data_IF_917442802942
#
_entry.id   IF_917442802942
#
_cell.length_a   1.000
_cell.length_b   1.000
_cell.length_c   1.000
_cell.angle_alpha   90.00
_cell.angle_beta   90.00
_cell.angle_gamma   90.00
#
_symmetry.space_group_name_H-M   'P 1'
#
loop_
_entity.id
_entity.type
_entity.pdbx_description
1 polymer ?
#
# COMPACT_ATOMS: atom_id res chain seq x y z
N UNK A 1 -15.67 3.92 8.32
CA UNK A 1 -15.97 3.31 9.16
C UNK A 1 -14.26 2.82 8.91
N UNK A 2 -13.48 3.08 9.50
CA UNK A 2 -12.30 2.52 9.23
C UNK A 2 -10.91 2.08 9.96
N UNK A 3 -9.98 2.62 9.39
CA UNK A 3 -8.12 2.68 9.54
C UNK A 3 -8.19 3.03 11.04
N UNK A 4 -8.96 3.63 12.14
CA UNK A 4 -8.58 3.37 13.21
C UNK A 4 -8.77 2.31 14.09
N UNK A 5 -9.81 1.62 14.03
CA UNK A 5 -9.90 0.52 15.02
C UNK A 5 -8.65 -0.83 14.94
N UNK A 6 -8.00 -1.08 13.39
CA UNK A 6 -6.90 -1.52 12.67
C UNK A 6 -5.63 -1.34 13.01
N UNK A 7 -5.95 0.10 13.51
CA UNK A 7 -4.49 0.78 13.58
C UNK A 7 -4.37 0.84 15.16
N UNK A 8 -5.58 0.94 15.87
CA UNK A 8 -5.73 0.58 17.94
C UNK A 8 -5.03 -0.83 18.09
N UNK A 9 -5.59 -1.69 17.37
CA UNK A 9 -5.68 -2.95 17.34
C UNK A 9 -4.37 -3.90 17.04
N UNK A 10 -4.17 -3.36 16.08
CA UNK A 10 -3.06 -4.22 15.23
C UNK A 10 -1.50 -3.57 15.24
N UNK A 11 -1.61 -2.58 15.31
CA UNK A 11 -0.51 -1.16 15.31
C UNK A 11 0.37 -1.69 16.55
N UNK A 12 -0.54 -1.43 17.72
CA UNK A 12 0.45 -1.90 19.03
C UNK A 12 1.00 -3.18 19.16
N UNK A 13 0.72 -4.25 18.44
CA UNK A 13 1.00 -5.92 18.31
C UNK A 13 2.08 -5.64 17.01
N UNK A 14 2.10 -4.93 16.61
CA UNK A 14 3.19 -4.52 15.48
C UNK A 14 4.20 -3.82 15.98
N UNK A 15 4.24 -3.14 16.38
CA UNK A 15 5.22 -2.10 17.24
C UNK A 15 5.72 -2.67 17.65
N UNK A 16 5.15 -3.68 18.92
CA UNK A 16 5.91 -4.72 19.79
C UNK A 16 6.67 -5.38 19.49
N UNK A 17 6.12 -6.29 18.19
CA UNK A 17 7.04 -7.03 17.75
C UNK A 17 8.29 -6.60 16.88
N UNK A 18 7.50 -5.92 16.14
CA UNK A 18 8.65 -4.76 14.94
C UNK A 18 9.33 -3.66 15.02
N UNK A 19 9.29 -3.07 16.33
CA UNK A 19 9.76 -1.57 16.42
C UNK A 19 9.57 -0.96 15.31
N UNK A 20 8.90 -0.91 14.50
CA UNK A 20 8.73 0.10 13.17
C UNK A 20 9.54 1.51 13.70
N UNK A 21 10.02 2.27 12.48
CA UNK A 21 9.93 3.71 12.76
C UNK A 21 9.80 4.16 11.69
N UNK A 22 9.60 5.49 11.33
CA UNK A 22 9.06 6.37 10.23
C UNK A 22 10.45 7.54 10.69
N UNK A 23 10.86 7.97 9.31
CA UNK A 23 11.44 9.10 9.17
C UNK A 23 10.89 9.95 8.18
N UNK A 24 10.67 11.46 8.30
CA UNK A 24 10.50 12.20 6.96
C UNK A 24 8.52 12.18 6.61
N UNK A 25 8.20 11.70 7.66
CA UNK A 25 6.42 11.77 7.81
C UNK A 25 5.93 13.56 7.51
N UNK A 26 6.96 14.17 7.83
CA UNK A 26 6.91 15.49 7.63
C UNK A 26 6.52 16.19 6.57
N UNK A 27 7.36 15.04 5.39
CA UNK A 27 7.24 15.73 4.25
C UNK A 27 5.66 15.13 3.35
N UNK A 28 5.18 14.35 4.09
CA UNK A 28 3.64 13.98 3.65
C UNK A 28 2.84 15.31 3.77
N UNK A 29 1.65 15.72 3.09
CA UNK A 29 1.13 16.72 3.47
C UNK A 29 -0.23 16.37 4.42
N UNK A 30 -0.41 17.56 5.16
CA UNK A 30 -1.04 17.33 6.81
C UNK A 30 -2.92 17.26 5.52
N UNK A 31 -3.08 17.54 4.98
CA UNK A 31 -4.35 17.55 3.74
C UNK A 31 -3.82 18.05 2.27
N UNK A 32 -5.01 17.32 1.93
CA UNK A 32 -4.70 17.67 -0.15
C UNK A 32 -4.45 16.04 -0.09
N UNK A 33 -4.27 15.47 -1.47
CA UNK A 33 -3.61 14.33 -2.54
C UNK A 33 -2.40 14.57 -2.24
N UNK A 34 -1.70 13.17 -2.23
CA UNK A 34 -0.33 12.98 -2.12
C UNK A 34 -0.25 11.48 -2.75
N UNK A 35 0.87 10.77 -3.98
CA UNK A 35 1.53 10.11 -4.23
C UNK A 35 2.33 9.23 -3.19
N UNK A 36 2.13 8.52 -2.50
CA UNK A 36 3.44 7.80 -1.30
C UNK A 36 4.30 6.44 -2.56
N UNK A 37 5.25 7.01 -3.40
CA UNK A 37 5.71 5.80 -4.27
C UNK A 37 7.17 5.46 -3.15
N UNK A 38 6.72 3.64 -2.87
CA UNK A 38 7.36 3.02 -2.30
C UNK A 38 8.02 2.05 -3.18
N UNK A 39 9.10 1.51 -2.81
CA UNK A 39 9.82 0.18 -2.91
C UNK A 39 9.41 -1.55 -2.08
N UNK A 40 8.94 -1.65 -2.93
CA UNK A 40 8.01 -3.29 -2.44
C UNK A 40 9.02 -4.61 -1.85
N UNK A 41 9.21 -4.39 -0.53
CA UNK A 41 10.50 -5.70 -0.46
C UNK A 41 9.57 -7.00 0.05
N UNK A 42 8.50 -6.81 0.82
CA UNK A 42 7.51 -7.66 1.58
C UNK A 42 6.20 -7.77 1.45
N UNK A 43 5.62 -8.51 1.83
CA UNK A 43 4.22 -8.33 2.15
C UNK A 43 3.41 -7.46 3.47
N UNK A 44 4.30 -7.60 4.13
CA UNK A 44 4.58 -6.79 5.52
C UNK A 44 4.39 -5.24 5.16
N UNK A 45 5.15 -4.99 3.78
CA UNK A 45 5.45 -3.61 3.12
C UNK A 45 3.99 -2.37 3.20
N UNK A 46 2.88 -3.47 2.75
CA UNK A 46 1.32 -3.18 2.76
C UNK A 46 0.47 -2.85 3.77
N UNK A 47 1.43 -3.58 5.00
CA UNK A 47 0.56 -3.77 6.25
C UNK A 47 1.70 -1.86 7.55
N UNK A 48 2.57 -2.16 7.12
CA UNK A 48 3.32 -0.81 8.07
C UNK A 48 3.58 0.06 7.02
N UNK A 49 3.63 0.82 6.02
CA UNK A 49 3.37 1.92 5.42
C UNK A 49 2.26 2.38 5.84
N UNK A 50 0.95 2.18 5.73
CA UNK A 50 -0.12 2.29 6.28
C UNK A 50 -0.82 2.53 7.41
N UNK A 51 0.08 1.81 9.00
CA UNK A 51 -0.23 1.73 10.07
C UNK A 51 0.85 2.96 10.48
N UNK A 52 2.15 3.12 9.83
CA UNK A 52 3.04 4.16 10.40
C UNK A 52 2.50 5.64 9.71
N UNK A 53 2.28 5.66 8.65
CA UNK A 53 1.50 7.17 8.32
C UNK A 53 0.19 7.35 9.12
N UNK A 54 0.02 8.74 9.68
CA UNK A 54 -1.42 9.12 10.41
C UNK A 54 -2.11 8.89 9.55
N UNK A 55 -2.26 9.66 8.45
CA UNK A 55 -3.29 9.74 7.51
C UNK A 55 -3.78 8.49 6.70
N UNK A 56 -4.98 8.32 6.51
CA UNK A 56 -5.72 6.88 5.47
C UNK A 56 -5.07 6.58 4.01
N UNK A 57 -4.14 5.80 3.76
CA UNK A 57 -3.27 5.48 2.72
C UNK A 57 -3.86 4.93 1.91
N UNK A 58 -4.75 4.65 0.69
CA UNK A 58 -5.50 3.64 -0.07
C UNK A 58 -4.66 3.42 -1.33
N UNK A 59 -4.74 1.95 -1.10
CA UNK A 59 -3.67 0.82 -2.15
C UNK A 59 -4.93 -0.12 -3.35
N UNK A 60 -3.87 -0.16 -4.26
CA UNK A 60 -4.56 -0.96 -5.05
C UNK A 60 -4.02 -2.49 -4.59
N UNK A 61 -4.77 -3.34 -4.43
CA UNK A 61 -4.67 -4.94 -4.33
C UNK A 61 -5.88 -5.67 -5.54
N UNK A 62 -5.04 -7.02 -5.49
CA UNK A 62 -5.07 -7.95 -6.42
C UNK A 62 -6.82 -8.63 -6.13
N UNK A 63 -7.77 -8.33 -6.91
CA UNK A 63 -8.82 -8.44 -6.81
C UNK A 63 -9.44 -10.11 -6.44
N UNK A 64 -8.60 -11.02 -6.29
CA UNK A 64 -8.60 -12.20 -5.51
C UNK A 64 -8.72 -11.99 -3.85
N UNK A 65 -7.91 -11.28 -3.55
CA UNK A 65 -7.92 -11.06 -1.90
C UNK A 65 -9.19 -10.81 -1.45
N UNK A 66 -10.31 -10.41 -2.84
CA UNK A 66 -12.06 -10.19 -2.07
C UNK A 66 -12.69 -10.92 -2.74
N UNK A 67 -12.74 -12.19 -2.98
CA UNK A 67 -13.68 -13.03 -3.93
C UNK A 67 -13.09 -14.56 -2.91
N UNK A 68 -12.32 -14.27 -1.83
CA UNK A 68 -12.11 -15.57 -1.03
C UNK A 68 -13.27 -15.91 -0.78
N UNK A 69 -13.43 -17.84 -0.41
CA UNK A 69 -14.44 -18.02 0.07
C UNK A 69 -14.03 -18.72 1.58
N UNK A 70 -15.23 -18.61 2.49
CA UNK A 70 -15.54 -19.51 3.63
C UNK A 70 -14.88 -18.02 4.84
N UNK A 71 -14.87 -18.36 5.79
CA UNK A 71 -14.47 -17.46 7.08
C UNK A 71 -13.12 -16.81 7.02
N UNK A 72 -12.18 -17.36 6.24
CA UNK A 72 -10.84 -16.62 5.90
C UNK A 72 -10.75 -15.87 4.36
N UNK A 73 -11.48 -16.42 3.48
CA UNK A 73 -12.09 -15.03 2.66
C UNK A 73 -12.47 -14.26 3.00
N UNK A 74 -13.95 -13.99 3.92
CA UNK A 74 -14.43 -13.03 4.74
C UNK A 74 -13.29 -12.34 5.24
N UNK A 75 -12.57 -12.86 6.15
CA UNK A 75 -11.85 -11.83 7.21
C UNK A 75 -11.09 -11.12 6.14
N UNK A 76 -9.86 -12.05 5.00
CA UNK A 76 -9.01 -10.94 4.60
C UNK A 76 -9.64 -10.08 3.68
N UNK A 77 -11.22 -10.01 3.12
CA UNK A 77 -12.15 -8.87 2.19
C UNK A 77 -12.50 -7.87 3.04
N UNK A 78 -12.52 -8.18 4.47
CA UNK A 78 -13.19 -7.08 5.05
C UNK A 78 -12.11 -6.41 5.66
N UNK A 79 -10.82 -6.91 6.25
CA UNK A 79 -9.29 -6.53 6.18
C UNK A 79 -9.08 -5.40 5.34
N UNK A 80 -8.86 -6.04 3.97
CA UNK A 80 -8.59 -5.51 2.70
C UNK A 80 -9.72 -4.11 2.28
N UNK A 81 -10.81 -4.39 2.61
CA UNK A 81 -11.75 -2.94 2.60
C UNK A 81 -11.33 -1.94 4.02
N UNK A 82 -11.26 -2.45 5.03
CA UNK A 82 -10.90 -1.39 6.05
C UNK A 82 -9.44 -0.59 5.75
N UNK A 83 -8.24 -1.34 5.03
CA UNK A 83 -7.01 -0.23 5.27
C UNK A 83 -6.87 0.31 3.42
N UNK A 84 -8.33 0.32 2.92
CA UNK A 84 -8.68 1.32 1.85
C UNK A 84 -7.84 0.97 0.83
N UNK A 85 -7.95 -0.73 0.51
CA UNK A 85 -7.20 -1.26 -0.62
C UNK A 85 -8.42 -1.30 -1.09
N UNK A 86 -7.98 -0.93 -2.63
CA UNK A 86 -9.25 -0.71 -3.95
C UNK A 86 -8.88 -2.45 -5.23
N UNK A 87 -10.25 -3.04 -4.85
CA UNK A 87 -9.76 -4.45 -6.01
C UNK A 87 -9.63 -3.79 -7.12
N UNK A 88 -7.99 -4.49 -7.75
CA UNK A 88 -7.98 -4.19 -8.88
C UNK A 88 -7.94 -5.79 -9.63
N UNK A 89 -8.72 -6.02 -10.85
CA UNK A 89 -8.01 -7.25 -11.60
C UNK A 89 -7.14 -7.22 -12.34
N UNK A 90 -5.62 -7.54 -12.15
CA UNK A 90 -4.42 -7.53 -13.01
C UNK A 90 -4.46 -8.05 -14.20
N UNK A 91 -5.29 -9.09 -15.00
CA UNK A 91 -5.89 -9.79 -15.76
C UNK A 91 -5.57 -9.37 -17.37
N UNK A 92 -5.31 -7.64 -17.55
CA UNK A 92 -5.38 -7.48 -18.71
C UNK A 92 -4.71 -5.52 -18.91
N UNK A 93 -4.58 -5.28 -19.88
CA UNK A 93 -4.83 -3.64 -20.11
C UNK A 93 -5.57 -2.47 -19.79
N UNK A 94 -6.82 -3.28 -20.11
CA UNK A 94 -7.77 -2.34 -19.24
C UNK A 94 -7.81 -2.60 -17.48
N UNK A 95 -7.79 -3.52 -17.09
CA UNK A 95 -8.00 -3.32 -15.31
C UNK A 95 -6.11 -2.67 -15.32
N UNK A 96 -5.61 -2.13 -15.50
CA UNK A 96 -4.31 -1.59 -15.28
C UNK A 96 -4.93 -0.06 -15.63
N UNK A 97 -5.98 0.04 -16.41
CA UNK A 97 -6.74 1.68 -17.06
C UNK A 97 -7.47 1.68 -15.77
N UNK A 98 -8.45 0.54 -15.36
CA UNK A 98 -9.17 0.82 -13.93
C UNK A 98 -8.77 1.06 -12.99
N UNK A 99 -7.49 0.61 -12.26
CA UNK A 99 -6.50 0.62 -11.36
C UNK A 99 -5.97 2.34 -11.19
N UNK A 100 -5.51 3.07 -12.32
CA UNK A 100 -5.14 4.19 -13.00
C UNK A 100 -6.22 5.26 -12.77
N UNK A 101 -7.66 5.14 -12.89
CA UNK A 101 -8.58 5.63 -12.60
C UNK A 101 -8.92 5.53 -11.31
N UNK A 102 -8.82 4.26 -10.80
CA UNK A 102 -9.20 4.63 -9.10
C UNK A 102 -8.46 5.07 -8.10
N UNK A 103 -7.06 5.32 -8.72
CA UNK A 103 -6.31 6.29 -7.98
C UNK A 103 -5.81 7.46 -8.52
N UNK A 104 -6.83 7.68 -9.73
CA UNK A 104 -7.04 9.35 -10.10
C UNK A 104 -8.25 9.67 -9.12
N UNK A 105 -9.31 9.17 -8.82
CA UNK A 105 -10.33 9.45 -8.08
C UNK A 105 -10.49 9.62 -6.77
N UNK A 106 -9.30 8.90 -6.17
CA UNK A 106 -8.77 9.06 -4.74
C UNK A 106 -7.85 10.29 -4.26
N UNK A 107 -7.36 10.72 -5.48
CA UNK A 107 -6.07 11.99 -5.32
C UNK A 107 -7.09 12.85 -5.35
N UNK A 108 -8.07 12.81 -6.43
CA UNK A 108 -8.82 13.87 -6.71
C UNK A 108 -10.18 14.01 -5.22
N UNK A 109 -10.22 13.34 -4.43
CA UNK A 109 -10.87 13.51 -3.32
C UNK A 109 -10.16 14.23 -1.95
N UNK A 110 -8.99 14.50 -2.15
CA UNK A 110 -7.70 14.54 -1.76
C UNK A 110 -7.18 13.64 -0.93
N UNK A 111 -7.07 12.45 -1.12
CA UNK A 111 -6.68 11.44 0.14
C UNK A 111 -5.14 11.05 -0.62
N UNK A 112 -4.38 10.52 0.21
CA UNK A 112 -3.46 9.66 0.04
C UNK A 112 -3.27 8.21 -0.55
N UNK A 113 -2.44 8.11 -1.90
CA UNK A 113 -2.31 6.78 -2.42
C UNK A 113 -1.20 6.31 -2.40
N UNK A 114 -1.04 5.01 -2.18
CA UNK A 114 0.23 4.49 -1.91
C UNK A 114 0.26 3.73 -3.29
N UNK A 115 1.46 3.58 -3.64
CA UNK A 115 1.73 2.68 -4.95
C UNK A 115 3.16 2.03 -5.20
N UNK A 116 3.46 1.11 -5.42
CA UNK A 116 4.78 0.42 -5.48
C UNK A 116 5.20 0.53 -7.29
N UNK A 117 5.74 1.73 -7.59
CA UNK A 117 6.55 1.88 -8.73
C UNK A 117 6.68 0.25 -9.52
N UNK A 118 7.45 -0.43 -8.69
CA UNK A 118 8.46 -1.82 -9.54
C UNK A 118 7.26 -3.20 -9.80
N UNK A 119 5.84 -2.69 -9.25
CA UNK A 119 4.80 -3.44 -9.99
C UNK A 119 4.67 -4.90 -9.08
N UNK A 120 5.72 -5.32 -8.54
CA UNK A 120 6.25 -6.64 -7.62
C UNK A 120 6.84 -6.24 -6.61
N UNK A 121 6.94 -7.23 -6.08
CA UNK A 121 7.86 -7.18 -4.60
C UNK A 121 9.26 -7.87 -5.80
N UNK A 122 10.78 -7.14 -5.00
CA UNK A 122 11.82 -7.69 -4.92
C UNK A 122 12.16 -9.12 -4.67
N UNK A 123 12.57 -9.71 -5.44
CA UNK A 123 13.48 -11.20 -4.90
C UNK A 123 14.71 -11.17 -4.31
N UNK A 124 15.57 -10.14 -4.71
CA UNK A 124 16.75 -10.21 -3.79
C UNK A 124 16.48 -8.97 -2.83
N UNK A 125 15.82 -8.30 -2.98
CA UNK A 125 15.98 -7.15 -1.50
C UNK A 125 16.40 -5.72 -2.59
N UNK A 126 16.35 -6.22 -3.64
CA UNK A 126 17.24 -5.09 -4.70
C UNK A 126 16.42 -3.91 -5.00
N UNK A 127 16.15 -2.57 -5.41
CA UNK A 127 15.61 -1.65 -6.02
C UNK A 127 15.18 -2.08 -7.35
N UNK A 128 14.10 -1.64 -8.02
CA UNK A 128 13.79 -2.17 -9.33
C UNK A 128 13.27 -1.02 -10.29
N UNK A 129 13.43 -1.42 -11.79
CA UNK A 129 13.27 0.28 -12.39
C UNK A 129 11.35 -0.06 -12.29
N UNK A 130 11.29 1.15 -11.79
CA UNK A 130 9.65 1.46 -11.68
C UNK A 130 9.04 1.77 -12.68
N UNK A 131 7.68 0.98 -12.96
CA UNK A 131 6.83 1.00 -14.42
C UNK A 131 6.21 2.43 -14.40
N UNK A 132 5.32 3.26 -15.34
CA UNK A 132 4.85 4.36 -15.55
C UNK A 132 3.87 4.82 -14.79
N UNK A 133 3.07 4.24 -14.09
CA UNK A 133 2.05 4.16 -13.48
C UNK A 133 2.29 5.71 -12.57
N UNK A 134 3.33 5.37 -11.82
CA UNK A 134 3.25 6.44 -10.45
C UNK A 134 3.24 7.87 -11.90
N UNK A 135 4.19 7.90 -12.84
CA UNK A 135 4.15 9.33 -13.29
C UNK A 135 2.79 9.93 -14.19
N UNK A 136 2.31 8.35 -14.41
CA UNK A 136 0.63 9.09 -15.23
C UNK A 136 -0.23 9.32 -14.02
N UNK A 137 -0.14 8.64 -12.88
CA UNK A 137 -0.86 9.44 -11.48
C UNK A 137 -0.63 10.61 -11.16
N UNK A 138 0.73 11.04 -11.02
CA UNK A 138 1.07 12.40 -10.89
C UNK A 138 0.73 13.26 -11.63
N UNK A 139 0.79 12.87 -13.41
CA UNK A 139 0.54 14.28 -14.38
C UNK A 139 -1.11 14.15 -14.33
N UNK A 140 -1.43 13.31 -14.01
CA UNK A 140 -3.21 12.61 -14.18
C UNK A 140 -4.07 13.66 -13.58
N UNK A 141 -3.84 13.67 -12.06
CA UNK A 141 -4.54 14.21 -10.72
C UNK A 141 -3.65 15.21 -10.42
N UNK A 142 -1.84 15.64 -10.57
CA UNK A 142 -1.46 17.18 -10.01
C UNK A 142 -1.01 16.69 -8.53
N UNK A 143 -1.24 15.19 -8.17
CA UNK A 143 -0.88 15.40 -7.04
C UNK A 143 0.61 15.13 -6.71
N UNK A 144 1.19 15.81 -5.65
CA UNK A 144 3.28 15.37 -5.26
C UNK A 144 3.11 14.46 -5.27
N UNK A 145 4.28 14.00 -5.05
CA UNK A 145 5.01 12.57 -5.61
C UNK A 145 5.39 12.70 -4.36
N UNK A 146 5.31 11.93 -3.06
CA UNK A 146 6.29 11.52 -1.89
C UNK A 146 7.31 10.36 -2.24
N UNK A 147 8.42 10.22 -2.43
CA UNK A 147 8.95 9.14 -2.23
C UNK A 147 9.46 8.62 -0.77
N UNK A 148 8.98 7.19 -0.91
CA UNK A 148 8.95 6.44 0.17
C UNK A 148 10.17 5.39 0.39
N UNK A 149 11.06 5.07 1.32
CA UNK A 149 12.01 3.98 1.62
C UNK A 149 11.91 2.82 2.27
N UNK A 150 11.23 2.06 2.22
CA UNK A 150 11.39 0.50 2.88
C UNK A 150 12.37 -0.09 3.16
N UNK A 151 12.91 -0.16 4.84
CA UNK A 151 14.02 -0.92 4.80
C UNK A 151 13.68 -1.35 5.71
N UNK A 152 14.42 -2.85 5.83
CA UNK A 152 14.33 -4.24 6.71
C UNK A 152 13.50 -5.42 6.53
N UNK A 153 12.15 -4.79 5.53
CA UNK A 153 11.35 -5.81 5.38
C UNK A 153 11.26 -7.07 4.30
N UNK A 154 12.57 -6.92 3.86
CA UNK A 154 12.87 -8.05 3.33
C UNK A 154 13.73 -8.80 4.21
N UNK A 155 14.29 -8.91 5.20
CA UNK A 155 15.02 -9.81 6.13
C UNK A 155 13.85 -10.24 7.14
N UNK A 156 13.43 -9.20 7.26
CA UNK A 156 11.81 -10.09 8.18
C UNK A 156 10.82 -10.34 7.54
N UNK A 157 10.77 -10.45 6.30
CA UNK A 157 9.63 -11.53 5.44
C UNK A 157 10.49 -11.86 3.99
N UNK A 158 10.68 -12.22 3.21
CA UNK A 158 11.37 -12.96 2.51
C UNK A 158 10.51 -13.28 1.72
N UNK A 159 10.77 -13.12 0.57
CA UNK A 159 9.68 -14.07 -0.44
C UNK A 159 9.84 -15.53 0.27
N UNK A 160 8.22 -16.14 0.00
CA UNK A 160 8.08 -17.56 -0.27
C UNK A 160 7.89 -17.71 1.46
N UNK A 161 8.08 -16.64 2.44
CA UNK A 161 7.86 -17.04 4.17
C UNK A 161 7.02 -16.41 4.23
N UNK A 162 5.53 -17.02 5.27
CA UNK A 162 4.18 -16.54 5.22
C UNK A 162 4.04 -15.77 6.15
N UNK A 163 4.53 -16.08 7.24
CA UNK A 163 4.73 -15.12 8.63
C UNK A 163 6.11 -14.65 9.31
N UNK A 164 6.45 -13.00 8.84
CA UNK A 164 7.69 -12.53 9.28
C UNK A 164 8.31 -12.69 11.00
N UNK A 165 9.64 -13.38 10.69
CA UNK A 165 10.49 -13.27 11.49
C UNK A 165 11.05 -12.10 12.06
#
# INVERSE_FOLDING_TARGET
MGYGPIKATVGPALEMLYQPWIRGEENIPAEGAAILASNHLAVIDSFFLPLLVDREVAFIGKSDYFTGKGVKGWAVKNFMKTVGTIPVDRSGGKASQAALQAGIDRLRSGQLFGIYPEGTRSPDGRLYRGKTGVARLALLSGAPVIPVAMIGTHAAQPIGQKIPS
#
